data_IF_296565461848
#
_entry.id   IF_296565461848
#
_cell.length_a   1.000
_cell.length_b   1.000
_cell.length_c   1.000
_cell.angle_alpha   90.00
_cell.angle_beta   90.00
_cell.angle_gamma   90.00
#
_symmetry.space_group_name_H-M   'P 1'
#
loop_
_entity.id
_entity.type
_entity.pdbx_description
1 polymer ?
#
# COMPACT_ATOMS: atom_id res chain seq x y z
N UNK A 1 15.79 -8.41 -7.15
CA UNK A 1 14.81 -8.68 -6.29
C UNK A 1 15.04 -10.00 -5.89
N UNK A 2 14.28 -10.20 -4.45
CA UNK A 2 14.78 -11.76 -3.70
C UNK A 2 13.83 -12.45 -3.35
N UNK A 3 14.26 -13.87 -2.94
CA UNK A 3 12.96 -14.57 -2.57
C UNK A 3 13.91 -15.21 -1.19
N UNK A 4 12.84 -14.61 0.01
CA UNK A 4 13.60 -14.93 1.26
C UNK A 4 11.89 -15.37 2.23
N UNK A 5 11.75 -17.00 2.84
CA UNK A 5 11.30 -17.37 3.08
C UNK A 5 8.93 -17.51 2.51
N UNK A 6 9.50 -17.87 1.28
CA UNK A 6 8.70 -17.84 0.13
C UNK A 6 7.94 -16.30 0.14
N UNK A 7 8.40 -15.22 0.49
CA UNK A 7 8.55 -14.10 -0.02
C UNK A 7 9.34 -13.43 -1.28
N UNK A 8 8.44 -12.33 -1.44
CA UNK A 8 9.07 -12.38 -2.79
C UNK A 8 9.52 -10.40 -2.34
N UNK A 9 10.63 -9.86 -2.42
CA UNK A 9 10.81 -8.51 -2.24
C UNK A 9 12.02 -8.12 -3.32
N UNK A 10 11.72 -7.10 -3.15
CA UNK A 10 11.85 -5.58 -4.12
C UNK A 10 12.98 -4.87 -3.51
N UNK A 11 14.05 -4.42 -3.90
CA UNK A 11 15.17 -3.52 -3.70
C UNK A 11 15.06 -2.21 -4.20
N UNK A 12 14.92 -1.15 -3.53
CA UNK A 12 14.97 0.21 -4.31
C UNK A 12 16.72 0.87 -4.45
N UNK A 13 17.21 1.54 -5.08
CA UNK A 13 18.70 1.98 -5.52
C UNK A 13 19.15 2.50 -4.18
N UNK A 14 18.57 2.66 -2.81
CA UNK A 14 19.04 2.43 -1.73
C UNK A 14 19.31 2.18 -1.00
N UNK A 15 18.81 0.75 -1.23
CA UNK A 15 19.39 -0.59 -0.80
C UNK A 15 17.84 -0.92 0.38
N UNK A 16 16.70 -0.02 0.01
CA UNK A 16 15.79 -0.24 0.93
C UNK A 16 14.86 -1.74 0.34
N UNK A 17 14.65 -2.39 1.31
CA UNK A 17 14.18 -3.82 0.89
C UNK A 17 12.36 -3.77 0.83
N UNK A 18 11.62 -3.69 0.72
CA UNK A 18 10.21 -3.82 0.18
C UNK A 18 9.17 -4.78 0.42
N UNK A 19 8.48 -5.23 0.84
CA UNK A 19 7.71 -6.56 0.10
C UNK A 19 6.78 -6.86 -0.96
N UNK A 20 6.76 -7.47 -1.72
CA UNK A 20 6.14 -7.55 -3.00
C UNK A 20 4.59 -8.11 -2.95
N UNK A 21 3.44 -7.35 -2.93
CA UNK A 21 2.49 -7.65 -2.30
C UNK A 21 1.04 -8.04 -4.06
N UNK A 22 1.10 -8.85 -4.02
CA UNK A 22 0.05 -9.77 -4.96
C UNK A 22 -1.00 -8.73 -5.05
N UNK A 23 -1.19 -8.83 -6.42
CA UNK A 23 -2.53 -7.51 -6.99
C UNK A 23 -3.89 -8.37 -6.26
N UNK A 24 -4.08 -9.29 -6.52
CA UNK A 24 -4.98 -10.22 -5.07
C UNK A 24 -5.54 -9.42 -4.09
N UNK A 25 -4.45 -9.00 -2.83
CA UNK A 25 -4.34 -8.75 -2.21
C UNK A 25 -4.42 -7.34 -1.57
N UNK A 26 -4.10 -6.61 -2.98
CA UNK A 26 -4.10 -5.07 -2.74
C UNK A 26 -5.46 -4.23 -2.47
N UNK A 27 -6.94 -4.73 -2.32
CA UNK A 27 -7.65 -3.99 -1.95
C UNK A 27 -8.24 -4.10 -0.59
N UNK A 28 -7.53 -5.69 -0.38
CA UNK A 28 -7.66 -5.83 1.36
C UNK A 28 -6.88 -5.36 2.11
N UNK A 29 -5.65 -5.11 1.45
CA UNK A 29 -4.22 -4.06 2.52
C UNK A 29 -4.78 -3.11 2.20
N UNK A 30 -5.76 -2.37 1.48
CA UNK A 30 -5.78 -0.80 1.26
C UNK A 30 -7.06 -0.45 2.45
N UNK A 31 -8.16 -1.71 2.52
CA UNK A 31 -8.67 -1.41 3.27
C UNK A 31 -8.21 -1.47 5.19
N UNK A 32 -7.62 -2.38 5.04
CA UNK A 32 -7.17 -2.87 6.76
C UNK A 32 -6.08 -1.72 7.04
N UNK A 33 -5.43 -1.05 5.86
CA UNK A 33 -5.02 0.33 6.58
C UNK A 33 -5.51 1.62 6.59
N UNK A 34 -6.92 1.50 6.23
CA UNK A 34 -7.76 2.40 6.24
C UNK A 34 -8.52 2.51 7.62
N UNK A 35 -9.05 1.49 7.48
CA UNK A 35 -9.95 0.79 8.61
C UNK A 35 -9.70 1.45 10.27
N UNK A 36 -11.09 1.80 10.65
CA UNK A 36 -10.91 3.19 11.88
C UNK A 36 -10.09 3.70 11.95
N UNK A 37 -9.75 4.53 10.84
CA UNK A 37 -8.57 5.63 10.80
C UNK A 37 -9.53 6.85 10.28
N UNK A 38 -9.98 7.79 11.18
CA UNK A 38 -10.48 8.96 11.19
C UNK A 38 -9.66 10.20 10.42
N UNK A 39 -9.72 11.07 9.72
CA UNK A 39 -8.79 11.46 8.95
C UNK A 39 -7.48 11.10 8.76
N UNK A 40 -7.68 9.94 7.80
CA UNK A 40 -6.70 8.85 7.41
C UNK A 40 -5.72 9.51 6.19
N UNK A 41 -5.13 10.56 6.12
CA UNK A 41 -4.64 11.30 4.46
C UNK A 41 -4.05 10.19 3.45
N UNK A 42 -3.88 10.68 2.23
CA UNK A 42 -2.89 10.41 1.23
C UNK A 42 -1.48 9.67 2.36
N UNK A 43 -1.09 10.74 2.11
CA UNK A 43 0.11 11.05 2.49
C UNK A 43 0.74 9.77 3.89
N UNK A 44 -0.37 9.68 5.11
CA UNK A 44 -0.04 9.01 6.36
C UNK A 44 -0.16 7.75 5.08
N UNK A 45 -1.18 7.23 4.62
CA UNK A 45 -1.66 6.12 3.57
C UNK A 45 -0.04 5.81 2.80
N UNK A 46 0.37 6.64 2.08
CA UNK A 46 2.13 6.52 1.53
C UNK A 46 2.92 5.41 2.25
N UNK A 47 3.25 6.61 3.52
CA UNK A 47 4.22 6.27 4.27
C UNK A 47 4.10 5.49 5.11
N UNK A 48 2.68 4.78 5.76
CA UNK A 48 1.94 3.39 6.20
C UNK A 48 2.55 2.35 5.52
N UNK A 49 2.59 2.40 4.16
CA UNK A 49 2.98 1.04 2.98
C UNK A 49 3.80 1.38 2.41
N UNK A 50 5.01 2.09 3.59
CA UNK A 50 6.54 2.05 2.37
C UNK A 50 7.47 1.32 2.45
N UNK A 51 6.97 -0.14 3.57
CA UNK A 51 7.78 -1.19 3.27
C UNK A 51 6.87 -2.19 2.60
N UNK A 52 5.98 -2.03 1.94
CA UNK A 52 5.38 -2.86 0.66
C UNK A 52 5.49 -2.17 -0.65
N UNK A 53 6.11 -3.13 -1.31
CA UNK A 53 5.96 -2.42 -3.40
C UNK A 53 4.77 -3.14 -3.78
N UNK A 54 4.26 -2.25 -4.60
CA UNK A 54 3.09 -2.56 -5.44
C UNK A 54 3.11 -1.15 -6.63
N UNK A 55 2.73 -2.00 -8.05
CA UNK A 55 2.90 -1.69 -9.47
C UNK A 55 1.57 -0.25 -9.06
N UNK A 56 2.23 0.82 -9.40
CA UNK A 56 0.95 2.22 -9.25
C UNK A 56 0.80 2.46 -7.77
N UNK A 57 1.64 1.95 -6.77
CA UNK A 57 1.27 2.37 -5.69
C UNK A 57 0.70 3.43 -5.16
N UNK A 58 1.28 4.92 -5.44
CA UNK A 58 0.77 6.09 -5.46
C UNK A 58 -0.54 6.40 -6.05
N UNK A 59 -0.55 5.58 -6.92
CA UNK A 59 -2.38 5.71 -7.89
C UNK A 59 -3.10 4.73 -7.15
N UNK A 60 -2.89 4.08 -6.66
CA UNK A 60 -3.75 3.19 -6.10
C UNK A 60 -4.37 3.47 -5.22
N UNK A 61 -3.63 3.80 -4.27
CA UNK A 61 -3.93 5.01 -2.78
C UNK A 61 -4.70 6.24 -3.34
N UNK A 62 -4.34 6.99 -4.21
CA UNK A 62 -5.30 8.25 -4.46
C UNK A 62 -6.73 7.70 -4.70
N UNK A 63 -6.80 6.47 -5.59
CA UNK A 63 -8.22 5.89 -6.35
C UNK A 63 -8.63 5.46 -5.03
N UNK A 64 -8.18 4.60 -4.02
CA UNK A 64 -8.75 4.15 -3.20
C UNK A 64 -8.96 5.16 -1.72
N UNK A 65 -8.32 6.61 -1.60
CA UNK A 65 -8.84 7.46 -0.63
C UNK A 65 -9.49 8.42 -1.14
N UNK A 66 -10.02 8.51 -2.28
CA UNK A 66 -11.00 9.30 -3.39
C UNK A 66 -12.56 8.55 -3.23
N UNK A 67 -12.10 7.09 -3.29
CA UNK A 67 -13.35 6.44 -3.12
C UNK A 67 -14.16 6.12 -1.92
N UNK A 68 -13.26 6.82 -0.69
CA UNK A 68 -13.23 6.58 0.67
C UNK A 68 -14.30 7.86 1.05
N UNK A 69 -13.52 9.00 0.33
CA UNK A 69 -14.40 9.95 0.76
C UNK A 69 -15.57 10.27 -0.17
N UNK A 70 -15.58 9.82 -1.38
CA UNK A 70 -17.20 10.06 -1.95
C UNK A 70 -18.70 9.23 -1.13
N UNK A 71 -17.80 7.85 -0.36
CA UNK A 71 -18.75 6.75 -0.09
C UNK A 71 -18.56 6.77 1.80
N UNK A 72 -17.91 8.57 2.10
CA UNK A 72 -18.14 7.99 3.50
C UNK A 72 -19.31 9.09 4.64
N UNK A 73 -20.36 9.56 3.44
CA UNK A 73 -21.34 10.32 3.65
C UNK A 73 -22.85 9.37 3.84
#
# INVERSE_FOLDING_TARGET
FCLKNQLLYNYDNNGKKRLIIPRSLMQKLLHDSHDDKYYFSRDCMIAELDSLYFRKKRLLISQYIDYCYEYSI
#
